data_IF_071776193831
#
_entry.id   IF_071776193831
#
_cell.length_a   1.000
_cell.length_b   1.000
_cell.length_c   1.000
_cell.angle_alpha   90.00
_cell.angle_beta   90.00
_cell.angle_gamma   90.00
#
_symmetry.space_group_name_H-M   'P 1'
#
loop_
_entity.id
_entity.type
_entity.pdbx_description
1 polymer ?
#
# COMPACT_ATOMS: atom_id res chain seq x y z
N UNK A 1 6.84 -25.02 15.84
CA UNK A 1 6.28 -24.15 15.40
C UNK A 1 5.82 -22.42 16.25
N UNK A 2 6.98 -21.67 16.00
CA UNK A 2 6.64 -20.23 16.41
C UNK A 2 5.96 -19.47 15.77
N UNK A 3 4.43 -19.49 16.17
CA UNK A 3 3.80 -17.93 15.57
C UNK A 3 4.44 -17.09 16.26
N UNK A 4 5.57 -16.34 15.34
CA UNK A 4 6.17 -14.84 16.13
C UNK A 4 4.42 -14.11 15.66
N UNK A 5 3.53 -13.83 16.83
CA UNK A 5 2.94 -12.48 16.88
C UNK A 5 3.76 -11.27 16.34
N UNK A 6 3.61 -10.57 15.32
CA UNK A 6 4.34 -9.76 14.91
C UNK A 6 3.38 -8.33 15.03
N UNK A 7 3.85 -7.71 16.40
CA UNK A 7 3.53 -6.64 16.66
C UNK A 7 3.39 -5.56 15.67
N UNK A 8 2.07 -5.03 15.50
CA UNK A 8 1.73 -4.63 14.54
C UNK A 8 1.95 -2.76 14.95
N UNK A 9 3.27 -2.52 14.57
CA UNK A 9 3.99 -1.34 14.57
C UNK A 9 3.22 -0.27 13.90
N UNK A 10 1.73 0.21 13.99
CA UNK A 10 1.02 1.07 13.37
C UNK A 10 1.64 2.70 13.16
N UNK A 11 2.66 2.79 12.56
CA UNK A 11 2.94 4.31 11.76
C UNK A 11 2.22 5.33 11.91
N UNK A 12 2.61 6.29 11.88
CA UNK A 12 1.42 7.95 12.07
C UNK A 12 1.02 8.13 10.44
N UNK A 13 1.23 7.28 9.59
CA UNK A 13 1.33 7.05 8.28
C UNK A 13 -0.58 6.56 7.96
N UNK A 14 -0.86 5.50 9.34
CA UNK A 14 -1.57 4.60 8.88
C UNK A 14 -1.54 3.23 8.38
N UNK A 15 -2.34 2.24 9.06
CA UNK A 15 -1.86 0.63 8.54
C UNK A 15 -2.66 0.22 7.37
N UNK A 16 -3.39 0.87 6.60
CA UNK A 16 -3.48 0.77 5.16
C UNK A 16 -2.42 1.17 4.32
N UNK A 17 -1.55 2.21 4.55
CA UNK A 17 -0.59 2.45 3.76
C UNK A 17 0.77 1.87 3.95
N UNK A 18 1.02 1.50 5.23
CA UNK A 18 2.00 0.19 5.58
C UNK A 18 1.51 -0.82 4.65
N UNK A 19 0.73 -1.49 4.77
CA UNK A 19 0.37 -2.69 3.94
C UNK A 19 0.37 -2.41 2.36
N UNK A 20 -0.36 -1.18 1.80
CA UNK A 20 -0.19 -1.25 0.96
C UNK A 20 1.26 -0.57 0.05
N UNK A 21 1.97 -0.17 0.46
CA UNK A 21 3.22 -0.03 0.46
C UNK A 21 4.22 -1.08 0.16
N UNK A 22 4.23 -2.01 1.31
CA UNK A 22 4.78 -3.40 1.17
C UNK A 22 4.37 -4.27 -0.29
N UNK A 23 3.17 -4.31 -0.80
CA UNK A 23 3.00 -4.30 -1.59
C UNK A 23 2.98 -4.13 -2.88
N UNK A 24 3.16 -3.01 -3.01
CA UNK A 24 3.98 -2.14 -3.98
C UNK A 24 5.23 -2.06 -4.64
N UNK A 25 6.30 -2.17 -3.21
CA UNK A 25 7.92 -2.56 -3.29
C UNK A 25 7.76 -4.10 -3.87
N UNK A 26 6.88 -5.22 -3.12
CA UNK A 26 7.57 -6.60 -3.39
C UNK A 26 7.14 -6.51 -5.13
N UNK A 27 5.74 -5.69 -6.01
CA UNK A 27 5.74 -6.06 -7.18
C UNK A 27 6.75 -5.08 -8.17
N UNK A 28 7.32 -4.27 -7.51
CA UNK A 28 8.92 -3.76 -8.12
C UNK A 28 9.83 -4.63 -8.13
N UNK A 29 10.75 -4.62 -6.55
CA UNK A 29 11.47 -4.99 -6.53
C UNK A 29 11.76 -6.66 -6.93
N UNK A 30 10.35 -7.86 -6.53
CA UNK A 30 10.90 -9.27 -6.74
C UNK A 30 9.64 -9.48 -7.70
N UNK A 31 9.27 -8.62 -8.24
CA UNK A 31 8.04 -9.21 -9.05
C UNK A 31 8.76 -8.46 -10.45
N UNK A 32 9.29 -7.82 -10.44
CA UNK A 32 9.71 -6.62 -11.49
C UNK A 32 8.76 -6.40 -12.42
N UNK A 33 7.85 -5.87 -11.92
CA UNK A 33 6.24 -5.35 -12.83
C UNK A 33 7.03 -3.74 -13.17
N UNK A 34 6.82 -3.35 -14.43
CA UNK A 34 6.93 -2.04 -14.77
C UNK A 34 5.74 -1.17 -14.50
N UNK A 35 4.99 -1.51 -14.40
CA UNK A 35 3.32 -0.44 -14.24
C UNK A 35 2.57 -1.37 -13.27
N UNK A 36 2.56 -0.41 -12.23
CA UNK A 36 1.14 -0.80 -11.03
C UNK A 36 -0.54 0.13 -11.41
N UNK A 37 -1.42 -0.55 -11.70
CA UNK A 37 -2.74 0.12 -11.90
C UNK A 37 -3.44 0.21 -10.65
N UNK A 38 -3.91 0.68 -9.95
CA UNK A 38 -4.79 0.99 -8.84
C UNK A 38 -6.09 1.79 -8.78
N UNK A 39 -7.16 1.07 -8.88
CA UNK A 39 -8.86 1.67 -8.78
C UNK A 39 -9.46 2.00 -7.50
N UNK A 40 -10.28 2.87 -7.74
CA UNK A 40 -10.57 3.50 -6.14
C UNK A 40 -11.88 4.62 -6.92
N UNK A 41 -12.82 4.16 -6.28
CA UNK A 41 -14.12 5.14 -6.51
C UNK A 41 -14.21 6.44 -6.65
N UNK A 42 -14.52 7.11 -7.24
CA UNK A 42 -14.06 8.70 -7.30
C UNK A 42 -14.42 9.75 -6.01
N UNK A 43 -16.25 9.04 -5.36
CA UNK A 43 -16.12 8.95 -4.01
C UNK A 43 -15.85 9.06 -2.77
N UNK A 44 -14.39 7.84 -2.91
CA UNK A 44 -14.08 7.07 -1.81
C UNK A 44 -12.05 8.29 -1.62
N UNK A 45 -12.87 8.89 -1.20
CA UNK A 45 -11.79 10.20 -0.63
C UNK A 45 -10.90 9.60 0.19
N UNK A 46 -10.83 8.63 1.18
CA UNK A 46 -9.94 8.13 1.94
C UNK A 46 -9.14 7.72 0.87
N UNK A 47 -9.27 6.27 0.16
CA UNK A 47 -8.39 5.66 -1.29
C UNK A 47 -7.55 6.47 -1.94
N UNK A 48 -8.56 7.31 -2.54
CA UNK A 48 -8.09 8.38 -2.96
C UNK A 48 -6.84 9.34 -2.98
N UNK A 49 -6.89 9.72 -1.59
CA UNK A 49 -5.96 10.21 -0.88
C UNK A 49 -4.66 9.00 -0.85
N UNK A 50 -5.00 7.76 -0.15
CA UNK A 50 -4.06 6.71 -0.10
C UNK A 50 -3.11 6.41 -1.47
N UNK A 51 -3.62 6.50 -2.76
CA UNK A 51 -2.99 6.42 -3.69
C UNK A 51 -2.08 7.46 -4.10
N UNK A 52 -2.90 8.38 -3.83
CA UNK A 52 -2.11 9.73 -4.32
C UNK A 52 -0.81 9.73 -3.34
N UNK A 53 -0.81 9.35 -2.15
CA UNK A 53 0.33 9.52 -1.33
C UNK A 53 1.10 8.20 -1.53
N UNK A 54 0.67 7.29 -2.30
CA UNK A 54 1.69 6.12 -2.60
C UNK A 54 2.26 6.35 -4.11
N UNK A 55 2.16 7.53 -4.74
CA UNK A 55 2.46 8.25 -5.61
C UNK A 55 1.84 7.58 -7.68
N UNK A 56 0.75 7.12 -6.93
CA UNK A 56 -0.02 6.48 -7.83
C UNK A 56 -0.82 8.12 -8.71
N UNK A 57 -0.39 8.09 -10.00
CA UNK A 57 -1.09 9.54 -10.77
C UNK A 57 -2.53 8.78 -11.59
N UNK A 58 -3.35 10.28 -11.50
CA UNK A 58 -4.55 10.19 -12.21
C UNK A 58 -4.27 9.63 -14.05
#
# INVERSE_FOLDING_TARGET
>A
MQTNRCSIKVTKNGFACEAVSEVVYHSFEDKAFTKLIAEAQSANTSSCALLKRLGFMK
#
